data_IF_762002425902
#
_entry.id   IF_762002425902
#
_cell.length_a   1.000
_cell.length_b   1.000
_cell.length_c   1.000
_cell.angle_alpha   90.00
_cell.angle_beta   90.00
_cell.angle_gamma   90.00
#
_symmetry.space_group_name_H-M   'P 1'
#
loop_
_entity.id
_entity.type
_entity.pdbx_description
1 polymer ?
#
# COMPACT_ATOMS: atom_id res chain seq x y z
N UNK A 1 9.68 24.83 21.96
CA UNK A 1 10.59 23.54 22.47
C UNK A 1 10.04 22.69 21.01
N UNK A 2 11.32 22.03 20.91
CA UNK A 2 11.54 21.79 19.55
C UNK A 2 10.67 20.27 19.67
N UNK A 3 9.83 19.37 19.41
CA UNK A 3 9.07 18.48 19.25
C UNK A 3 9.71 17.32 19.30
N UNK A 4 10.24 16.23 19.39
CA UNK A 4 11.11 15.44 19.46
C UNK A 4 9.75 13.90 18.72
N UNK A 5 9.98 13.93 17.56
CA UNK A 5 8.77 13.20 16.73
C UNK A 5 9.82 11.57 16.80
N UNK A 6 9.02 10.28 17.21
CA UNK A 6 9.63 9.04 17.42
C UNK A 6 9.71 8.77 15.48
N UNK A 7 11.17 8.43 15.36
CA UNK A 7 11.75 7.89 13.84
C UNK A 7 11.75 6.56 13.51
N UNK A 8 11.48 6.23 12.76
CA UNK A 8 10.76 4.40 12.09
C UNK A 8 11.39 4.50 10.61
N UNK A 9 11.85 3.69 10.39
CA UNK A 9 12.42 2.90 8.76
C UNK A 9 10.96 2.65 7.94
N UNK A 10 10.57 2.57 6.98
CA UNK A 10 9.83 2.17 6.31
C UNK A 10 9.35 0.50 6.65
N UNK A 11 10.29 -0.10 6.56
CA UNK A 11 10.16 -1.67 7.39
C UNK A 11 9.31 -1.58 8.49
N UNK A 12 9.88 -0.87 9.60
CA UNK A 12 9.35 -1.17 10.72
C UNK A 12 7.83 -0.88 10.79
N UNK A 13 7.65 0.72 9.85
CA UNK A 13 6.25 1.10 9.72
C UNK A 13 5.51 0.27 9.18
N UNK A 14 5.61 -0.85 7.73
CA UNK A 14 5.15 -1.64 7.47
C UNK A 14 4.72 -2.89 8.21
N UNK A 15 5.62 -3.23 9.53
CA UNK A 15 5.57 -3.95 10.32
C UNK A 15 4.09 -4.49 11.43
N UNK A 16 3.91 -2.29 11.62
CA UNK A 16 2.73 -2.18 12.35
C UNK A 16 1.67 -2.29 11.41
N UNK A 17 1.26 -3.02 10.15
CA UNK A 17 -0.07 -2.86 9.27
C UNK A 17 0.14 -4.11 9.24
N UNK A 18 -1.22 -5.08 9.25
CA UNK A 18 -1.66 -6.06 9.36
C UNK A 18 -2.68 -6.46 8.77
N UNK A 19 -2.98 -7.44 8.03
CA UNK A 19 -3.25 -7.99 6.89
C UNK A 19 -5.15 -7.65 8.09
N UNK A 20 -5.95 -6.99 6.67
CA UNK A 20 -6.95 -6.78 6.55
C UNK A 20 -7.25 -5.65 6.79
N UNK A 21 -6.15 -4.66 7.58
CA UNK A 21 -6.33 -3.32 7.65
C UNK A 21 -7.25 -2.40 6.73
N UNK A 22 -7.61 -1.31 7.03
CA UNK A 22 -7.85 -0.36 6.25
C UNK A 22 -7.16 0.71 6.38
N UNK A 23 -5.85 1.04 5.24
CA UNK A 23 -4.67 1.84 5.28
C UNK A 23 -5.35 3.13 4.35
N UNK A 24 -5.26 4.41 5.31
CA UNK A 24 -5.24 5.90 4.63
C UNK A 24 -4.02 6.23 3.85
N UNK A 25 -3.54 6.53 2.54
CA UNK A 25 -2.83 6.87 2.14
C UNK A 25 -3.31 8.41 1.70
N UNK A 26 -2.02 9.44 1.79
CA UNK A 26 -2.48 11.00 1.07
C UNK A 26 -2.26 11.05 -0.25
N UNK A 27 -2.99 11.82 -1.03
CA UNK A 27 -2.26 11.26 -2.82
C UNK A 27 -3.85 11.85 -3.46
N UNK A 28 -3.73 12.94 -3.93
CA UNK A 28 -4.39 13.10 -5.51
C UNK A 28 -3.27 13.24 -6.94
N UNK A 29 -3.68 12.52 -7.59
CA UNK A 29 -3.11 12.42 -8.42
C UNK A 29 -1.44 12.36 -8.04
N UNK A 30 0.02 11.80 -8.53
CA UNK A 30 1.16 11.55 -8.42
C UNK A 30 1.48 12.13 -7.01
N UNK A 31 0.72 13.77 -7.13
CA UNK A 31 1.38 14.48 -5.65
C UNK A 31 0.89 13.83 -4.35
N UNK A 32 1.65 14.41 -3.59
CA UNK A 32 1.52 14.05 -1.97
C UNK A 32 1.02 12.60 -1.92
N UNK A 33 1.82 11.44 -2.74
CA UNK A 33 1.61 9.88 -2.93
C UNK A 33 2.88 9.40 -1.76
N UNK A 34 2.37 8.56 -0.98
CA UNK A 34 3.24 8.09 -0.10
C UNK A 34 4.79 7.14 -1.12
N UNK A 35 5.97 7.13 -0.59
CA UNK A 35 7.11 6.47 -1.72
C UNK A 35 7.52 5.26 -1.18
N UNK A 36 8.03 5.62 0.00
CA UNK A 36 8.86 4.20 0.75
C UNK A 36 7.91 3.50 1.28
N UNK A 37 6.68 3.47 1.61
CA UNK A 37 5.85 2.51 2.81
C UNK A 37 4.92 1.59 1.38
N UNK A 38 4.87 1.62 0.60
CA UNK A 38 3.93 1.05 -0.47
C UNK A 38 4.68 -0.08 -0.69
N UNK A 39 6.57 0.43 -0.86
CA UNK A 39 7.20 -0.92 -1.22
C UNK A 39 8.00 -1.40 -0.20
N UNK A 40 7.78 -1.22 0.79
CA UNK A 40 7.66 -2.37 2.54
C UNK A 40 6.92 -2.84 2.80
N UNK A 41 5.34 -2.07 2.50
CA UNK A 41 4.38 -3.61 2.40
C UNK A 41 4.13 -4.10 1.39
N UNK A 42 4.81 -3.85 0.51
CA UNK A 42 4.65 -4.84 -0.96
C UNK A 42 5.44 -6.11 -0.44
N UNK A 43 6.99 -5.91 0.21
CA UNK A 43 8.03 -7.06 0.49
C UNK A 43 7.27 -7.42 1.88
N UNK A 44 6.51 -7.22 2.74
CA UNK A 44 6.20 -7.90 3.29
C UNK A 44 5.01 -8.32 3.63
N UNK A 45 3.83 -8.31 2.01
CA UNK A 45 3.10 -8.79 1.56
C UNK A 45 3.47 -10.48 0.70
N UNK A 46 4.79 -10.41 0.35
CA UNK A 46 5.97 -11.06 -0.75
C UNK A 46 6.06 -12.35 0.66
N UNK A 47 6.68 -11.78 1.64
CA UNK A 47 7.43 -12.51 3.00
C UNK A 47 6.52 -13.21 3.51
N UNK A 48 5.01 -12.73 3.99
CA UNK A 48 4.10 -13.35 4.44
C UNK A 48 3.42 -14.70 3.63
N UNK A 49 3.01 -14.27 1.85
CA UNK A 49 3.03 -15.05 1.10
C UNK A 49 3.76 -16.65 0.72
N UNK A 50 4.97 -16.10 1.09
CA UNK A 50 5.97 -17.30 0.65
C UNK A 50 6.05 -17.85 1.67
N UNK A 51 5.53 -17.77 3.25
CA UNK A 51 5.10 -18.23 3.95
C UNK A 51 3.73 -18.92 4.32
N UNK A 52 3.18 -19.08 3.42
CA UNK A 52 1.58 -19.59 3.24
C UNK A 52 0.59 -18.55 4.49
N UNK A 53 1.22 -17.86 4.88
CA UNK A 53 -0.27 -16.92 4.95
C UNK A 53 -0.67 -15.79 4.64
N UNK A 54 -1.87 -15.70 4.93
CA UNK A 54 -2.84 -14.02 4.11
C UNK A 54 -1.85 -13.02 4.27
N UNK A 55 -1.84 -12.21 3.66
CA UNK A 55 -1.36 -10.78 3.98
C UNK A 55 -1.72 -10.05 2.67
N UNK A 56 -3.10 -8.74 2.78
CA UNK A 56 -3.34 -8.01 1.84
C UNK A 56 -4.07 -7.03 3.19
N UNK A 57 -4.21 -5.18 2.69
CA UNK A 57 -4.70 -4.25 3.14
C UNK A 57 -5.96 -3.94 2.35
N UNK A 58 -6.64 -3.01 2.88
CA UNK A 58 -7.85 -2.39 2.46
C UNK A 58 -6.97 -1.18 2.38
N UNK A 59 -7.20 -0.32 0.97
CA UNK A 59 -6.47 0.72 0.58
C UNK A 59 -7.39 2.02 0.28
N UNK A 60 -7.54 2.68 0.93
CA UNK A 60 -7.83 4.13 0.89
C UNK A 60 -6.97 5.15 0.60
N UNK A 61 -7.69 6.19 -0.35
CA UNK A 61 -6.77 7.48 -0.99
C UNK A 61 -7.72 8.70 -1.13
N UNK A 62 -7.14 10.13 -1.30
CA UNK A 62 -7.85 11.03 -2.09
C UNK A 62 -8.69 10.86 -3.17
N UNK A 63 -7.47 10.20 -3.98
CA UNK A 63 -7.76 10.14 -6.11
C UNK A 63 -7.04 8.87 -6.09
N UNK A 64 -6.44 9.05 -7.31
CA UNK A 64 -5.45 8.38 -7.88
C UNK A 64 -3.90 8.84 -7.46
N UNK A 65 -3.04 7.88 -6.82
CA UNK A 65 -1.50 7.80 -6.30
C UNK A 65 -0.60 7.80 -7.67
N UNK A 66 0.42 7.90 -7.48
CA UNK A 66 1.52 7.38 -8.33
C UNK A 66 1.35 5.98 -8.79
N UNK A 67 1.31 5.54 -10.12
CA UNK A 67 1.23 4.31 -10.71
C UNK A 67 2.54 3.62 -9.87
N UNK A 68 3.50 3.70 -9.90
CA UNK A 68 4.74 2.82 -9.13
C UNK A 68 4.44 2.84 -7.55
N UNK A 69 3.24 3.19 -7.26
CA UNK A 69 2.98 2.76 -5.52
C UNK A 69 1.86 2.21 -5.95
N UNK A 70 0.57 2.26 -6.45
CA UNK A 70 0.10 1.36 -6.61
C UNK A 70 0.24 0.28 -7.22
N UNK A 71 1.03 0.26 -8.08
CA UNK A 71 1.58 -1.19 -9.25
C UNK A 71 2.20 -2.20 -7.83
N UNK A 72 3.45 -1.52 -7.50
CA UNK A 72 4.27 -2.06 -6.02
C UNK A 72 3.66 -2.88 -5.34
N UNK A 73 2.20 -2.53 -4.85
CA UNK A 73 1.39 -3.07 -4.03
C UNK A 73 0.26 -3.89 -5.11
N UNK A 74 0.13 -3.43 -5.94
CA UNK A 74 -0.45 -4.61 -7.01
C UNK A 74 0.11 -6.22 -7.79
N UNK A 75 1.41 -5.63 -7.51
CA UNK A 75 2.84 -6.68 -8.08
C UNK A 75 2.61 -7.95 -6.83
N UNK A 76 2.94 -7.33 -5.72
CA UNK A 76 3.13 -7.89 -4.26
C UNK A 76 1.65 -8.59 -3.96
N UNK A 77 0.51 -8.37 -4.55
CA UNK A 77 -0.99 -8.95 -4.28
C UNK A 77 -1.30 -8.60 -2.93
N UNK A 78 -0.77 -7.73 -2.74
CA UNK A 78 -1.36 -6.77 -1.12
C UNK A 78 -2.86 -6.32 -0.74
N UNK A 79 -3.30 -5.95 -1.76
CA UNK A 79 -4.36 -5.62 -1.93
C UNK A 79 -5.67 -6.20 -2.58
N UNK A 80 -6.66 -5.87 -0.97
CA UNK A 80 -7.59 -7.02 -1.23
C UNK A 80 -9.21 -5.53 -1.67
N UNK A 81 -8.99 -4.58 -1.51
CA UNK A 81 -9.88 -3.51 -1.96
C UNK A 81 -9.56 -1.82 -2.00
N UNK A 82 -9.52 -1.17 -3.49
CA UNK A 82 -9.40 -0.27 -3.40
C UNK A 82 -10.24 1.17 -3.86
N UNK A 83 -10.03 1.85 -2.99
CA UNK A 83 -11.15 3.35 -3.25
C UNK A 83 -10.37 4.67 -3.15
N UNK A 84 -10.95 5.42 -3.48
CA UNK A 84 -12.10 6.04 -4.38
C UNK A 84 -11.58 5.62 -6.28
N UNK A 85 -10.46 6.01 -6.67
CA UNK A 85 -9.69 6.16 -7.66
C UNK A 85 -8.16 5.76 -8.19
N UNK A 86 -7.88 4.76 -8.60
CA UNK A 86 -6.88 4.48 -9.36
C UNK A 86 -6.34 4.50 -10.94
N UNK A 87 -5.19 4.27 -11.30
CA UNK A 87 -4.80 4.61 -12.38
C UNK A 87 -3.82 3.41 -12.94
N UNK A 88 -3.44 2.63 -11.92
CA UNK A 88 -2.37 1.15 -11.68
C UNK A 88 -2.76 0.12 -12.58
N UNK A 89 -2.41 -0.05 -14.16
CA UNK A 89 -2.70 -1.16 -14.83
C UNK A 89 -2.59 -2.88 -14.35
N UNK A 90 -2.08 -3.00 -13.38
CA UNK A 90 -2.27 -4.00 -12.01
C UNK A 90 -3.68 -3.95 -11.52
N UNK A 91 -3.95 -2.97 -11.19
CA UNK A 91 -4.50 -3.04 -9.87
C UNK A 91 -6.31 -2.61 -10.40
N UNK A 92 -5.93 -1.78 -11.69
CA UNK A 92 -7.37 -2.52 -12.90
C UNK A 92 -7.29 -3.68 -13.46
N UNK A 93 -6.36 -4.59 -14.10
CA UNK A 93 -6.53 -5.69 -13.80
C UNK A 93 -7.17 -6.68 -12.63
N UNK A 94 -6.87 -6.61 -11.83
CA UNK A 94 -7.44 -7.57 -10.74
C UNK A 94 -8.55 -7.15 -10.15
N UNK A 95 -8.98 -5.62 -10.57
CA UNK A 95 -10.11 -5.25 -9.89
C UNK A 95 -11.76 -5.63 -11.01
N UNK A 96 -11.25 -5.61 -12.43
CA UNK A 96 -11.75 -6.36 -13.69
C UNK A 96 -12.05 -7.76 -13.54
N UNK A 97 -10.80 -8.55 -12.39
CA UNK A 97 -10.74 -10.02 -12.63
C UNK A 97 -12.18 -10.49 -11.14
N UNK A 98 -12.58 -9.26 -10.16
CA UNK A 98 -13.18 -10.06 -8.94
C UNK A 98 -12.13 -10.00 -7.58
#
# INVERSE_FOLDING_TARGET
METQWTRMTANEAAEIIQHNDMVAFSGFTPAGSPKALPTAIARRANEQHEAKKPYQIRLLTGASISAAADDVLSDADAVSWRAPYQTSSGLRKKINQG
#
